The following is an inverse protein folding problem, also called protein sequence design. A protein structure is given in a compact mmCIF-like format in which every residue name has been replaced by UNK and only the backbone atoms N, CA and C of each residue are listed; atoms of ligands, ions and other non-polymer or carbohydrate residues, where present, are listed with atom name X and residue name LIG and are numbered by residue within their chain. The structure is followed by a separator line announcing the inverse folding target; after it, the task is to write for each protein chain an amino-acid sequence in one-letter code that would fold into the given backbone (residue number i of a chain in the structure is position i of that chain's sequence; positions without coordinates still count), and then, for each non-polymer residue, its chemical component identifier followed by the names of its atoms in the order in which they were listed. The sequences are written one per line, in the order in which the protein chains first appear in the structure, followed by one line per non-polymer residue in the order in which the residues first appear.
data_IF_803914737656
#
_entry.id   IF_803914737656
#
_cell.length_a   1.000
_cell.length_b   1.000
_cell.length_c   1.000
_cell.angle_alpha   90.00
_cell.angle_beta   90.00
_cell.angle_gamma   90.00
#
_symmetry.space_group_name_H-M   'P 1'
#
loop_
_entity.id
_entity.type
_entity.pdbx_description
1 polymer ?
#
# COMPACT_ATOMS: atom_id res chain seq x y z
N UNK A 1 7.98 -11.63 14.46
CA UNK A 1 7.47 -12.53 13.22
C UNK A 1 7.25 -11.81 12.12
N UNK A 2 8.10 -12.27 11.08
CA UNK A 2 7.42 -12.46 9.44
C UNK A 2 6.13 -12.91 9.49
N UNK A 3 5.13 -11.75 8.97
CA UNK A 3 3.91 -11.79 8.58
C UNK A 3 4.05 -11.65 7.28
N UNK A 4 3.78 -13.14 6.87
CA UNK A 4 3.37 -13.38 5.27
C UNK A 4 2.02 -13.39 4.73
N UNK A 5 1.72 -11.45 3.70
CA UNK A 5 0.44 -11.48 3.34
C UNK A 5 0.03 -12.14 2.40
N UNK A 6 -0.70 -13.18 1.80
CA UNK A 6 -1.07 -13.87 0.51
C UNK A 6 -1.46 -12.71 -0.38
N UNK A 7 -1.10 -12.24 -1.26
CA UNK A 7 -1.11 -11.09 -2.08
C UNK A 7 -1.66 -12.28 -3.63
N UNK A 8 -2.46 -12.25 -4.08
CA UNK A 8 -3.07 -12.59 -5.60
C UNK A 8 -1.58 -12.03 -6.83
N UNK A 9 -1.65 -12.69 -7.91
CA UNK A 9 -0.86 -12.32 -8.95
C UNK A 9 -1.35 -10.56 -9.07
N UNK A 10 -2.77 -10.34 -9.50
CA UNK A 10 -3.03 -8.74 -9.70
C UNK A 10 -2.33 -7.97 -8.59
N UNK A 11 -2.80 -8.18 -7.67
CA UNK A 11 -2.25 -7.88 -5.86
C UNK A 11 -1.12 -7.44 -6.34
N UNK A 12 -0.17 -8.18 -6.44
CA UNK A 12 1.30 -8.03 -6.58
C UNK A 12 1.61 -6.94 -7.72
N UNK A 13 0.50 -7.02 -9.01
CA UNK A 13 1.46 -6.16 -9.88
C UNK A 13 0.75 -5.25 -9.87
N UNK A 14 -0.12 -4.67 -9.39
CA UNK A 14 -1.02 -3.14 -8.89
C UNK A 14 0.22 -2.58 -7.99
N UNK A 15 0.41 -3.36 -6.68
CA UNK A 15 1.71 -3.29 -5.67
C UNK A 15 2.99 -2.39 -6.41
N UNK A 16 3.09 -3.51 -7.53
CA UNK A 16 4.59 -3.08 -7.92
C UNK A 16 4.78 -1.87 -8.86
N UNK A 17 3.49 -1.81 -9.60
CA UNK A 17 3.12 -0.45 -10.62
C UNK A 17 3.06 0.47 -9.91
N UNK A 18 2.37 0.63 -8.53
CA UNK A 18 2.42 1.46 -7.50
C UNK A 18 3.41 2.22 -7.21
N UNK A 19 4.21 0.94 -6.65
CA UNK A 19 5.75 1.24 -5.80
C UNK A 19 6.71 1.90 -7.40
N UNK A 20 6.44 1.93 -8.14
CA UNK A 20 7.45 2.35 -9.24
C UNK A 20 6.83 3.68 -9.22
N UNK A 21 5.73 3.76 -9.50
CA UNK A 21 5.06 5.53 -9.51
C UNK A 21 5.75 6.48 -8.01
N UNK A 22 5.53 5.77 -7.13
CA UNK A 22 5.88 6.17 -5.66
C UNK A 22 7.51 6.36 -5.91
N UNK A 23 7.99 5.82 -6.20
CA UNK A 23 9.85 5.73 -6.16
C UNK A 23 10.30 7.01 -7.34
N UNK A 24 9.71 7.09 -8.24
CA UNK A 24 9.94 8.21 -9.05
C UNK A 24 9.41 9.39 -8.78
N UNK A 25 8.11 9.58 -7.57
CA UNK A 25 8.16 10.93 -7.08
C UNK A 25 8.66 11.17 -5.96
N UNK A 26 9.64 9.89 -5.03
CA UNK A 26 10.72 10.12 -4.12
C UNK A 26 12.31 10.76 -4.57
N UNK A 27 12.46 9.96 -5.52
CA UNK A 27 13.25 10.41 -6.46
C UNK A 27 13.65 11.65 -6.96
N UNK A 28 12.42 12.32 -7.40
CA UNK A 28 12.25 13.98 -7.77
C UNK A 28 12.72 14.99 -6.26
N UNK A 29 12.10 13.83 -5.17
CA UNK A 29 12.40 14.87 -3.59
C UNK A 29 13.41 14.19 -3.12
N UNK A 30 14.76 13.87 -3.70
CA UNK A 30 15.68 13.17 -3.08
C UNK A 30 16.32 12.74 -1.96
N UNK A 31 14.19 11.75 -2.14
CA UNK A 31 14.37 10.46 -0.90
C UNK A 31 14.77 9.65 -1.54
N UNK A 32 14.65 8.31 -0.42
CA UNK A 32 15.30 6.89 -1.00
C UNK A 32 14.08 6.24 -1.50
N UNK A 33 14.06 5.75 -2.70
CA UNK A 33 12.87 4.58 -2.61
C UNK A 33 12.31 3.60 -2.20
N UNK A 34 11.24 3.59 -1.78
CA UNK A 34 10.86 2.14 -1.25
C UNK A 34 10.50 0.73 -2.04
N UNK A 35 10.42 -0.23 -1.10
CA UNK A 35 10.62 -2.04 -1.37
C UNK A 35 8.83 -1.73 -1.58
N UNK A 36 8.66 -2.67 -2.53
CA UNK A 36 7.11 -3.34 -2.53
C UNK A 36 6.44 -3.26 -1.05
N UNK A 37 7.00 -4.14 -0.10
CA UNK A 37 6.86 -4.49 0.62
C UNK A 37 6.70 -3.07 1.54
N UNK A 38 7.03 -2.54 1.52
CA UNK A 38 7.53 -0.68 2.34
C UNK A 38 6.41 -0.53 2.22
N UNK A 39 6.26 0.01 0.59
CA UNK A 39 4.71 0.05 0.09
C UNK A 39 3.66 -0.47 0.53
N UNK A 40 3.12 -2.07 0.91
CA UNK A 40 2.38 -3.05 1.06
C UNK A 40 2.52 -2.62 2.53
N UNK A 41 3.28 -1.79 3.30
CA UNK A 41 3.37 -1.38 5.05
C UNK A 41 2.72 -0.55 5.44
N UNK A 42 3.00 0.79 4.54
CA UNK A 42 2.80 1.65 4.47
C UNK A 42 1.26 1.99 4.06
N UNK A 43 0.64 1.57 3.34
CA UNK A 43 -0.54 1.42 2.78
C UNK A 43 -1.46 0.93 3.89
N UNK A 44 -1.06 -0.19 4.07
CA UNK A 44 -1.90 -0.97 5.54
C UNK A 44 -2.19 -0.04 6.61
N UNK A 45 -0.86 0.70 7.11
CA UNK A 45 -0.86 1.66 8.16
C UNK A 45 -1.85 2.70 7.74
N UNK A 46 -1.82 3.50 6.40
CA UNK A 46 -2.56 4.12 6.36
C UNK A 46 -4.21 3.81 5.80
N UNK A 47 -4.26 2.81 5.19
CA UNK A 47 -5.52 2.35 5.32
C UNK A 47 -6.33 1.97 6.69
N UNK A 48 -5.61 1.42 8.08
CA UNK A 48 -6.27 0.82 9.04
C UNK A 48 -6.67 2.24 9.83
N UNK A 49 -5.85 3.45 10.13
CA UNK A 49 -6.21 4.71 10.47
C UNK A 49 -7.43 5.29 9.95
N UNK A 50 -7.76 4.90 8.74
CA UNK A 50 -9.10 5.28 8.18
C UNK A 50 -10.20 4.52 7.66
N UNK A 51 -9.93 3.05 8.15
CA UNK A 51 -11.00 2.11 8.04
C UNK A 51 -12.27 2.27 8.80
N UNK A 52 -12.97 2.88 8.14
CA UNK A 52 -14.52 2.64 8.74
C UNK A 52 -15.53 1.85 8.48
N UNK A 53 -16.39 1.52 8.65
CA UNK A 53 -17.28 0.69 8.49
C UNK A 53 -18.77 1.89 7.97
N UNK A 54 -18.87 1.54 6.57
CA UNK A 54 -20.38 2.06 5.59
C UNK A 54 -21.61 1.76 6.58
N UNK A 55 -22.40 2.57 5.86
CA UNK A 55 -23.96 1.89 6.57
C UNK A 55 -24.79 0.54 6.21
N UNK A 56 -24.10 0.06 4.93
CA UNK A 56 -24.22 -1.24 4.47
C UNK A 56 -23.50 -2.28 5.10
N UNK A 57 -22.22 -2.39 5.85
CA UNK A 57 -21.34 -3.13 6.41
C UNK A 57 -20.24 -3.38 5.35
N UNK A 58 -19.96 -2.59 4.42
CA UNK A 58 -18.84 -2.26 3.45
C UNK A 58 -17.35 -1.64 4.40
N UNK A 59 -16.60 -2.35 4.26
CA UNK A 59 -15.30 -1.07 4.90
C UNK A 59 -14.87 -0.37 3.90
N UNK A 60 -14.64 0.92 4.40
CA UNK A 60 -14.56 2.19 3.66
C UNK A 60 -13.46 3.24 4.05
N UNK A 61 -12.72 3.75 3.12
CA UNK A 61 -11.38 4.80 3.63
C UNK A 61 -12.04 5.93 3.72
N UNK A 62 -11.96 6.25 4.60
CA UNK A 62 -12.50 7.84 4.75
C UNK A 62 -10.89 8.74 5.18
#
# INVERSE_FOLDING_TARGET
MAKTVRLSDEEQELIRKKAVELNKKLMEKNKQPLRDSEVVHAVLELSLNRLTVGNSGNLILE
#
